data_IF_300348008306
#
_entry.id   IF_300348008306
#
_cell.length_a   1.000
_cell.length_b   1.000
_cell.length_c   1.000
_cell.angle_alpha   90.00
_cell.angle_beta   90.00
_cell.angle_gamma   90.00
#
_symmetry.space_group_name_H-M   'P 1'
#
loop_
_entity.id
_entity.type
_entity.pdbx_description
1 polymer ?
#
# COMPACT_ATOMS: atom_id res chain seq x y z
N UNK A 1 -10.12 22.67 19.04
CA UNK A 1 -9.50 23.18 19.06
C UNK A 1 -9.28 24.70 17.86
N UNK A 2 -9.07 25.62 18.47
CA UNK A 2 -8.63 26.85 17.00
C UNK A 2 -7.52 26.60 16.82
N UNK A 3 -7.23 26.78 15.16
CA UNK A 3 -6.15 27.22 14.72
C UNK A 3 -5.70 28.37 14.37
N UNK A 4 -4.66 29.07 14.56
CA UNK A 4 -4.32 30.49 14.09
C UNK A 4 -3.95 30.68 12.55
N UNK A 5 -4.57 32.02 12.13
CA UNK A 5 -4.02 32.01 10.63
C UNK A 5 -3.77 33.61 10.47
N UNK A 6 -3.02 34.13 9.32
CA UNK A 6 -3.23 35.27 9.25
C UNK A 6 -4.49 36.40 9.45
N UNK A 7 -4.45 37.31 9.36
CA UNK A 7 -5.98 37.91 9.93
C UNK A 7 -6.33 38.24 8.16
N UNK A 8 -5.23 38.62 7.23
CA UNK A 8 -5.70 38.44 5.73
C UNK A 8 -6.19 37.14 5.17
N UNK A 9 -5.95 35.82 5.98
CA UNK A 9 -6.21 34.85 5.41
C UNK A 9 -7.74 34.66 4.38
N UNK A 10 -7.86 34.00 3.59
CA UNK A 10 -9.47 33.74 3.23
C UNK A 10 -9.35 32.27 2.98
N UNK A 11 -7.70 31.64 3.17
CA UNK A 11 -7.73 29.69 3.04
C UNK A 11 -7.46 29.41 3.58
N UNK A 12 -7.16 28.21 4.12
CA UNK A 12 -6.48 27.12 5.49
C UNK A 12 -5.74 26.02 4.57
N UNK A 13 -4.36 26.36 5.13
CA UNK A 13 -3.51 25.24 4.29
C UNK A 13 -3.94 23.82 4.46
N UNK A 14 -4.21 22.82 3.28
CA UNK A 14 -4.72 21.42 3.38
C UNK A 14 -4.20 20.85 4.63
N UNK A 15 -2.71 21.13 4.26
CA UNK A 15 -1.61 20.35 5.27
C UNK A 15 -2.09 20.46 6.97
N UNK A 16 -2.90 21.78 7.42
CA UNK A 16 -3.19 22.08 8.46
C UNK A 16 -4.23 21.52 8.21
N UNK A 17 -5.82 20.92 7.92
CA UNK A 17 -6.58 20.61 7.88
C UNK A 17 -6.92 19.13 8.30
N UNK A 18 -5.50 18.59 7.96
CA UNK A 18 -5.80 17.08 7.70
C UNK A 18 -4.98 16.65 9.09
N UNK A 19 -4.29 17.69 9.86
CA UNK A 19 -3.98 17.58 11.27
C UNK A 19 -4.90 17.96 12.11
N UNK A 20 -6.02 17.90 12.24
CA UNK A 20 -7.35 18.92 12.32
C UNK A 20 -8.41 17.45 12.39
N UNK A 21 -8.40 16.76 11.56
CA UNK A 21 -9.55 15.65 11.34
C UNK A 21 -9.63 14.47 12.52
N UNK A 22 -10.83 14.67 12.85
CA UNK A 22 -10.66 13.15 13.94
C UNK A 22 -10.17 11.82 13.46
N UNK A 23 -9.89 11.29 14.83
CA UNK A 23 -9.34 10.08 14.58
C UNK A 23 -10.03 9.23 13.91
N UNK A 24 -9.63 8.58 12.77
CA UNK A 24 -10.05 7.08 11.94
C UNK A 24 -11.03 7.69 10.64
N UNK A 25 -10.98 9.11 10.48
CA UNK A 25 -11.12 9.75 9.20
C UNK A 25 -9.96 10.33 8.25
N UNK A 26 -10.60 10.37 7.06
CA UNK A 26 -9.50 11.07 6.06
C UNK A 26 -10.43 11.87 5.13
N UNK A 27 -9.63 13.21 4.66
CA UNK A 27 -9.86 13.88 4.23
C UNK A 27 -10.76 13.42 2.66
N UNK A 28 -11.78 13.62 2.70
CA UNK A 28 -12.21 13.60 1.10
C UNK A 28 -12.45 14.71 0.38
N UNK A 29 -12.22 15.93 0.94
CA UNK A 29 -12.67 17.09 0.36
C UNK A 29 -12.80 18.62 1.06
N UNK A 30 -12.53 19.45 0.73
CA UNK A 30 -12.57 21.17 1.27
C UNK A 30 -11.95 22.57 -0.30
N UNK A 31 -12.90 22.82 0.28
CA UNK A 31 -12.67 24.21 -0.32
C UNK A 31 -11.55 25.26 0.01
N UNK A 32 -10.96 25.00 1.37
CA UNK A 32 -9.93 25.40 2.20
C UNK A 32 -10.67 26.93 2.45
N UNK A 33 -11.64 27.38 2.36
CA UNK A 33 -12.41 29.24 2.64
C UNK A 33 -12.59 29.06 3.95
N UNK A 34 -11.98 30.11 4.80
CA UNK A 34 -12.56 30.63 5.23
C UNK A 34 -13.62 31.37 5.39
N UNK A 35 -14.84 30.88 5.68
CA UNK A 35 -16.63 31.47 5.73
C UNK A 35 -16.82 32.02 7.16
N UNK A 36 -16.91 33.00 7.48
CA UNK A 36 -17.65 33.41 9.14
C UNK A 36 -16.64 32.84 10.17
N UNK A 37 -15.04 32.96 9.80
CA UNK A 37 -14.11 31.98 10.85
C UNK A 37 -14.07 30.43 10.82
N UNK A 38 -14.85 30.05 9.93
CA UNK A 38 -14.56 28.20 9.92
C UNK A 38 -14.39 28.11 8.59
N UNK A 39 -13.91 26.55 8.48
CA UNK A 39 -13.32 26.10 7.57
C UNK A 39 -14.49 24.73 7.08
N UNK A 40 -15.00 24.41 5.84
CA UNK A 40 -15.96 23.23 6.19
C UNK A 40 -15.20 22.09 5.13
N UNK A 41 -15.00 20.99 5.71
CA UNK A 41 -14.35 19.98 5.13
C UNK A 41 -15.62 18.37 5.22
N UNK A 42 -15.17 17.99 4.33
CA UNK A 42 -16.19 16.72 4.21
C UNK A 42 -14.56 16.12 4.89
N UNK A 43 -15.20 14.54 5.12
CA UNK A 43 -14.45 13.34 5.71
C UNK A 43 -15.44 11.98 5.55
N UNK A 44 -14.28 10.97 5.15
CA UNK A 44 -14.66 9.81 5.33
C UNK A 44 -13.85 9.02 6.29
N UNK A 45 -14.65 7.71 6.41
CA UNK A 45 -14.13 6.83 7.54
C UNK A 45 -12.67 6.64 6.86
N UNK A 46 -11.27 6.71 7.23
CA UNK A 46 -10.14 5.71 6.81
C UNK A 46 -10.40 4.36 6.68
N UNK A 47 -10.23 3.98 5.77
CA UNK A 47 -9.97 2.76 5.37
C UNK A 47 -8.38 2.00 6.65
N UNK A 48 -9.16 0.98 6.75
CA UNK A 48 -9.11 -0.22 7.66
C UNK A 48 -8.07 -1.11 7.06
N UNK A 49 -6.70 -1.17 7.31
CA UNK A 49 -5.80 -1.52 6.66
C UNK A 49 -5.01 -3.06 7.36
N UNK A 50 -4.89 -4.01 7.16
CA UNK A 50 -4.27 -4.97 7.58
C UNK A 50 -2.37 -5.11 7.05
N UNK A 51 -1.78 -5.59 8.11
CA UNK A 51 -0.11 -5.72 7.69
C UNK A 51 0.28 -7.29 7.10
N UNK A 52 0.23 -7.49 5.55
CA UNK A 52 0.63 -8.93 5.08
C UNK A 52 1.86 -9.19 5.15
N UNK A 53 2.68 -9.94 4.64
CA UNK A 53 3.82 -10.47 4.48
C UNK A 53 3.97 -11.56 3.62
N UNK A 54 4.19 -11.06 2.25
CA UNK A 54 4.79 -12.54 1.09
C UNK A 54 5.94 -12.97 1.41
N UNK A 55 5.94 -14.74 1.76
CA UNK A 55 6.79 -15.15 1.60
C UNK A 55 6.91 -15.91 0.01
N UNK A 56 8.23 -15.51 -0.49
CA UNK A 56 8.57 -16.24 -1.77
C UNK A 56 9.16 -17.34 -1.30
N UNK A 57 9.38 -18.55 -1.56
CA UNK A 57 9.89 -19.90 -1.24
C UNK A 57 10.38 -20.56 -2.98
N UNK A 58 11.97 -21.78 -2.50
CA UNK A 58 12.60 -21.95 -3.76
C UNK A 58 12.17 -23.48 -3.03
N UNK A 59 11.31 -24.34 -3.57
CA UNK A 59 10.73 -25.26 -3.01
C UNK A 59 11.98 -26.20 -2.98
N UNK A 60 12.71 -26.61 -4.69
CA UNK A 60 13.65 -26.77 -5.13
C UNK A 60 14.82 -27.27 -4.11
N UNK A 61 15.13 -25.62 -3.90
CA UNK A 61 16.26 -25.39 -2.71
C UNK A 61 15.77 -25.24 -1.18
N UNK A 62 14.53 -25.64 -0.91
CA UNK A 62 14.04 -25.57 0.36
C UNK A 62 14.24 -24.65 1.41
N UNK A 63 13.90 -23.33 0.76
CA UNK A 63 14.62 -22.23 1.28
C UNK A 63 13.59 -20.78 1.26
N UNK A 64 13.50 -20.17 1.73
CA UNK A 64 12.64 -19.12 1.50
C UNK A 64 13.63 -17.77 0.80
N UNK A 65 13.19 -17.23 -0.05
CA UNK A 65 14.16 -16.33 -1.05
C UNK A 65 13.87 -15.13 -0.47
N UNK A 66 12.54 -14.18 -0.16
CA UNK A 66 12.14 -13.10 0.66
C UNK A 66 11.28 -13.11 1.51
N UNK A 67 11.09 -11.79 2.49
CA UNK A 67 9.90 -12.01 2.91
C UNK A 67 9.54 -10.16 2.84
N UNK A 68 8.53 -10.09 1.97
CA UNK A 68 8.10 -8.84 1.83
C UNK A 68 6.71 -8.12 2.43
N UNK A 69 6.72 -7.41 3.34
CA UNK A 69 5.74 -6.50 4.22
C UNK A 69 4.43 -5.64 2.97
N UNK A 70 3.26 -5.76 3.13
CA UNK A 70 2.89 -5.20 2.06
C UNK A 70 1.03 -4.94 2.90
N UNK A 71 0.60 -3.80 2.74
CA UNK A 71 -0.41 -3.33 3.29
C UNK A 71 -1.70 -3.26 2.02
N UNK A 72 -2.83 -4.31 2.90
CA UNK A 72 -3.95 -4.41 1.93
C UNK A 72 -5.35 -4.01 2.99
N UNK A 73 -6.38 -4.01 2.94
CA UNK A 73 -7.58 -4.20 3.09
C UNK A 73 -7.82 -4.95 4.35
N UNK A 74 -8.45 -4.64 5.58
CA UNK A 74 -8.75 -5.57 6.55
C UNK A 74 -9.80 -6.12 5.79
N UNK A 75 -10.75 -6.16 5.09
CA UNK A 75 -12.00 -6.81 4.66
C UNK A 75 -11.25 -8.05 3.52
N UNK A 76 -9.73 -7.90 2.86
CA UNK A 76 -9.57 -8.47 1.64
C UNK A 76 -8.93 -10.12 2.13
N UNK A 77 -9.25 -11.19 1.47
CA UNK A 77 -8.62 -12.32 1.90
C UNK A 77 -7.60 -13.04 1.36
N UNK A 78 -7.29 -12.30 -0.28
CA UNK A 78 -6.24 -12.44 -1.31
C UNK A 78 -5.41 -10.95 -1.73
N UNK A 79 -4.24 -11.77 -2.01
CA UNK A 79 -3.24 -10.54 -2.58
C UNK A 79 -3.30 -10.60 -3.93
N UNK A 80 -3.71 -9.43 -4.41
CA UNK A 80 -3.58 -9.47 -6.18
C UNK A 80 -2.21 -9.91 -6.57
N UNK A 81 -2.26 -10.98 -7.79
CA UNK A 81 -1.27 -11.34 -8.38
C UNK A 81 -0.46 -10.11 -8.86
N UNK A 82 -0.74 -8.84 -9.20
CA UNK A 82 -0.16 -8.00 -9.79
C UNK A 82 0.90 -7.73 -8.50
N UNK A 83 0.73 -7.55 -7.24
CA UNK A 83 1.56 -6.93 -6.19
C UNK A 83 2.53 -8.29 -5.41
N UNK A 84 2.30 -9.63 -5.85
CA UNK A 84 2.87 -10.57 -6.24
C UNK A 84 4.00 -10.23 -7.35
N UNK A 85 4.02 -10.33 -8.79
CA UNK A 85 4.24 -10.06 -9.57
C UNK A 85 5.72 -8.69 -9.14
N UNK A 86 5.14 -7.60 -8.93
CA UNK A 86 5.80 -6.24 -8.80
C UNK A 86 6.83 -6.60 -7.55
N UNK A 87 6.75 -7.38 -6.69
CA UNK A 87 7.62 -7.85 -5.23
C UNK A 87 8.37 -9.15 -5.83
N UNK A 88 7.97 -9.75 -6.88
CA UNK A 88 9.19 -10.63 -7.18
C UNK A 88 10.27 -10.74 -6.97
N UNK A 89 11.05 -11.51 -6.28
CA UNK A 89 12.77 -11.18 -6.22
C UNK A 89 13.46 -11.45 -7.23
N UNK A 90 14.54 -10.36 -7.59
CA UNK A 90 15.34 -10.64 -8.55
C UNK A 90 15.90 -12.18 -8.96
N UNK A 91 16.08 -12.36 -10.50
CA UNK A 91 16.41 -13.91 -11.08
C UNK A 91 15.39 -15.29 -10.29
N UNK A 92 14.20 -14.82 -10.39
CA UNK A 92 13.11 -15.74 -9.83
C UNK A 92 11.96 -15.57 -10.57
N UNK A 93 11.69 -16.45 -11.03
CA UNK A 93 10.22 -16.94 -11.67
C UNK A 93 8.64 -17.05 -10.80
N UNK A 94 7.64 -16.85 -10.75
CA UNK A 94 6.72 -17.22 -10.10
C UNK A 94 6.15 -18.42 -10.79
N UNK A 95 6.62 -19.37 -9.57
CA UNK A 95 5.62 -20.99 -9.88
C UNK A 95 3.92 -20.84 -9.73
N UNK A 96 3.78 -20.62 -8.53
CA UNK A 96 2.27 -20.21 -8.18
C UNK A 96 2.30 -19.62 -7.07
N UNK A 97 0.84 -19.40 -6.58
CA UNK A 97 0.31 -18.86 -5.20
C UNK A 97 -1.49 -19.14 -5.06
N UNK A 98 -1.97 -19.58 -3.82
CA UNK A 98 -2.77 -19.35 -3.86
C UNK A 98 -3.68 -18.11 -3.68
N UNK A 99 -2.81 -17.34 -3.40
CA UNK A 99 -2.97 -15.77 -2.85
C UNK A 99 -3.71 -15.52 -1.41
N UNK A 100 -3.88 -16.43 -0.68
CA UNK A 100 -5.02 -16.50 -0.01
C UNK A 100 -4.11 -16.49 1.74
N UNK A 101 -4.51 -15.38 2.35
CA UNK A 101 -3.86 -14.38 3.17
C UNK A 101 -4.23 -15.49 4.39
N UNK A 102 -3.36 -15.96 4.93
CA UNK A 102 -3.47 -17.11 6.39
C UNK A 102 -2.91 -16.49 7.44
N UNK A 103 -3.20 -16.23 8.46
CA UNK A 103 -2.56 -15.30 9.53
C UNK A 103 -1.35 -14.76 9.35
N UNK A 104 -1.44 -13.76 7.96
CA UNK A 104 -1.33 -12.42 8.23
C UNK A 104 0.17 -12.74 7.36
N UNK A 105 0.07 -13.54 6.55
CA UNK A 105 1.19 -14.24 5.33
C UNK A 105 0.18 -14.90 4.03
N UNK A 106 1.10 -14.46 2.87
CA UNK A 106 0.83 -15.00 1.41
C UNK A 106 2.15 -16.04 1.52
N UNK A 107 1.84 -17.30 0.88
CA UNK A 107 2.71 -18.61 0.38
C UNK A 107 3.03 -18.17 -0.84
N UNK A 108 4.05 -17.89 -1.56
CA UNK A 108 4.51 -18.15 -3.32
C UNK A 108 5.61 -18.73 -3.61
N UNK A 109 5.38 -19.59 -4.48
CA UNK A 109 6.15 -20.79 -4.45
C UNK A 109 7.15 -20.03 -5.60
N UNK A 110 8.68 -20.09 -5.95
CA UNK A 110 9.07 -19.44 -6.87
C UNK A 110 10.19 -20.36 -7.59
N UNK A 111 11.12 -19.91 -8.78
CA UNK A 111 12.18 -21.07 -9.06
C UNK A 111 13.36 -19.95 -9.50
N UNK A 112 14.29 -20.61 -9.67
CA UNK A 112 15.47 -19.46 -10.41
C UNK A 112 14.88 -19.17 -12.34
N UNK A 113 14.78 -18.01 -12.21
CA UNK A 113 14.81 -17.93 -13.97
C UNK A 113 16.17 -18.63 -14.47
N UNK A 114 15.63 -18.77 -15.82
CA UNK A 114 16.46 -19.89 -16.73
C UNK A 114 17.18 -18.20 -17.08
N UNK A 115 18.43 -19.11 -16.73
CA UNK A 115 19.98 -18.35 -17.85
C UNK A 115 20.14 -17.84 -19.13
N UNK A 116 19.43 -16.86 -19.87
CA UNK A 116 19.28 -16.75 -21.77
C UNK A 116 21.07 -16.21 -21.76
N UNK A 117 21.71 -16.74 -22.41
CA UNK A 117 23.20 -16.24 -23.78
C UNK A 117 22.11 -15.60 -24.84
N UNK A 118 22.53 -14.43 -24.84
CA UNK A 118 22.42 -13.39 -26.02
C UNK A 118 23.73 -14.16 -27.47
N UNK A 119 23.63 -14.67 -28.14
CA UNK A 119 24.01 -15.00 -29.51
C UNK A 119 24.14 -14.11 -30.55
N UNK A 120 25.19 -13.41 -30.85
CA UNK A 120 25.24 -12.60 -32.30
C UNK A 120 25.49 -13.52 -34.18
N UNK A 121 24.55 -13.38 -34.40
CA UNK A 121 24.67 -13.60 -36.18
C UNK A 121 25.47 -13.06 -36.79
N UNK A 122 26.49 -13.67 -37.68
CA UNK A 122 27.30 -12.90 -38.57
C UNK A 122 27.47 -13.19 -39.81
#
# INVERSE_FOLDING_TARGET
MPVQVSSNASVVDMAILTRYLPAGYTLEGSDCEIRGGYVYVSVAPAEEVQNVKINYYDEAAKKQVAEVPVQVSIDTSYVDMAILTRYLPEGYTLEGSDCIIRDGYVYVSVAPAEEVQNVKIN
#
